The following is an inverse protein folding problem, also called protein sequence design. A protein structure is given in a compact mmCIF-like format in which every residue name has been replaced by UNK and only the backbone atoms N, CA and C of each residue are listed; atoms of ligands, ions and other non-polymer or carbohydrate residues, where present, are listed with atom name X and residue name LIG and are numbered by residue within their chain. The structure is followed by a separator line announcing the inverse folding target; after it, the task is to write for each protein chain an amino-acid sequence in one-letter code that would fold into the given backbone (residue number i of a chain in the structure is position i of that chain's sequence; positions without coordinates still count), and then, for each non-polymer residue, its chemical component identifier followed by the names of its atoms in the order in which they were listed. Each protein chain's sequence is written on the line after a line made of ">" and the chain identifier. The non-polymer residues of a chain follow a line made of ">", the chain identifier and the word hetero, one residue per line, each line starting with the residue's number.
data_IF_432113250374
#
_entry.id   IF_432113250374
#
_cell.length_a   1.000
_cell.length_b   1.000
_cell.length_c   1.000
_cell.angle_alpha   90.00
_cell.angle_beta   90.00
_cell.angle_gamma   90.00
#
_symmetry.space_group_name_H-M   'P 1'
#
loop_
_entity.id
_entity.type
_entity.pdbx_description
1 polymer ?
#
# COMPACT_ATOMS: atom_id res chain seq x y z
N UNK A 1 -11.70 28.18 47.76
CA UNK A 1 -11.09 28.90 46.74
C UNK A 1 -10.33 27.84 46.28
N UNK A 2 -8.62 26.54 47.05
CA UNK A 2 -8.11 26.23 46.90
C UNK A 2 -8.36 25.00 46.13
N UNK A 3 -9.65 24.03 46.33
CA UNK A 3 -9.81 22.58 45.59
C UNK A 3 -10.15 23.35 43.84
N UNK A 4 -10.91 24.62 43.76
CA UNK A 4 -11.71 25.24 42.77
C UNK A 4 -10.09 24.96 41.62
N UNK A 5 -9.06 26.01 42.03
CA UNK A 5 -7.84 26.30 41.50
C UNK A 5 -7.33 24.87 41.36
N UNK A 6 -7.42 23.31 41.85
CA UNK A 6 -6.53 22.29 41.82
C UNK A 6 -7.09 22.06 40.88
N UNK A 7 -8.78 21.72 41.01
CA UNK A 7 -9.62 20.92 39.61
C UNK A 7 -9.12 21.27 38.21
N UNK A 8 -9.04 23.02 38.14
CA UNK A 8 -9.05 23.85 37.04
C UNK A 8 -7.91 23.20 36.68
N UNK A 9 -6.64 23.44 37.49
CA UNK A 9 -5.25 23.22 36.81
C UNK A 9 -4.95 21.33 36.34
N UNK A 10 -5.69 20.59 37.44
CA UNK A 10 -5.67 19.69 36.03
C UNK A 10 -6.12 19.39 35.04
N UNK A 11 -7.96 19.82 34.90
CA UNK A 11 -8.68 20.17 33.84
C UNK A 11 -7.53 20.54 32.50
N UNK A 12 -7.22 21.62 32.46
CA UNK A 12 -5.93 22.17 31.89
C UNK A 12 -4.69 21.63 31.47
N UNK A 13 -4.31 20.77 32.21
CA UNK A 13 -3.24 19.56 32.23
C UNK A 13 -3.38 18.38 31.26
N UNK A 14 -4.86 18.40 31.60
CA UNK A 14 -5.36 16.97 30.88
C UNK A 14 -5.80 17.78 29.26
N UNK A 15 -6.27 19.16 28.81
CA UNK A 15 -6.27 19.53 27.72
C UNK A 15 -5.33 19.71 26.67
N UNK A 16 -3.90 20.26 27.73
CA UNK A 16 -2.68 20.39 26.74
C UNK A 16 -2.21 19.08 26.32
N UNK A 17 -2.01 17.86 27.71
CA UNK A 17 -1.98 16.69 27.02
C UNK A 17 -2.65 15.71 25.90
N UNK A 18 -4.09 16.35 25.99
CA UNK A 18 -5.28 15.62 24.40
C UNK A 18 -4.38 16.70 23.64
N UNK A 19 -4.35 18.29 23.52
CA UNK A 19 -3.72 18.69 22.56
C UNK A 19 -2.11 18.18 22.07
N UNK A 20 -1.04 17.89 22.22
CA UNK A 20 0.12 17.34 22.59
C UNK A 20 -0.31 15.86 21.69
N UNK A 21 -0.72 15.22 22.05
CA UNK A 21 -1.48 13.74 21.11
C UNK A 21 -1.89 14.23 20.06
N UNK A 22 -2.59 14.84 19.87
CA UNK A 22 -3.68 15.31 18.76
C UNK A 22 -2.20 15.76 17.89
N UNK A 23 -1.57 16.49 18.08
CA UNK A 23 -0.37 16.95 17.73
C UNK A 23 0.23 16.07 17.24
N UNK A 24 1.09 15.25 17.94
CA UNK A 24 1.77 14.01 17.57
C UNK A 24 0.61 13.19 16.60
N UNK A 25 -0.02 12.92 16.36
CA UNK A 25 -0.52 11.92 15.99
C UNK A 25 -0.74 12.78 14.30
N UNK A 26 -0.94 13.85 14.11
CA UNK A 26 -1.21 14.85 12.61
C UNK A 26 0.16 14.83 12.41
N UNK A 27 1.27 15.03 12.94
CA UNK A 27 2.70 15.47 12.73
C UNK A 27 3.15 13.61 11.94
N UNK A 28 2.62 12.64 12.65
CA UNK A 28 3.23 11.19 12.39
C UNK A 28 2.19 11.09 10.61
N UNK A 29 0.90 11.73 10.61
CA UNK A 29 0.37 11.62 9.47
C UNK A 29 0.88 12.21 8.34
N UNK A 30 1.10 13.65 8.83
CA UNK A 30 1.92 14.20 7.42
C UNK A 30 3.16 14.14 7.00
N UNK A 31 4.26 13.41 7.78
CA UNK A 31 5.29 12.46 7.70
C UNK A 31 5.11 11.39 6.55
N UNK A 32 4.45 10.29 7.27
CA UNK A 32 3.71 9.13 6.56
C UNK A 32 3.13 9.48 4.86
N UNK A 33 2.56 10.73 4.75
CA UNK A 33 2.19 11.06 3.55
C UNK A 33 2.86 11.56 2.99
N UNK A 34 4.13 12.35 3.15
CA UNK A 34 5.14 13.03 2.48
C UNK A 34 5.78 11.78 2.10
N UNK A 35 6.24 10.89 2.66
CA UNK A 35 6.95 9.75 2.32
C UNK A 35 6.66 8.81 1.53
N UNK A 36 5.25 8.73 1.69
CA UNK A 36 4.53 7.58 0.34
C UNK A 36 4.60 8.48 -0.75
N UNK A 37 4.30 9.88 -0.44
CA UNK A 37 3.86 10.76 -2.30
C UNK A 37 5.54 10.45 -2.82
N UNK A 38 6.70 10.59 -1.76
CA UNK A 38 7.78 10.65 -2.16
C UNK A 38 8.33 9.43 -2.74
N UNK A 39 7.92 7.98 -2.50
CA UNK A 39 7.98 6.39 -3.31
C UNK A 39 7.06 6.91 -4.79
N UNK A 40 5.90 7.10 -4.49
CA UNK A 40 4.97 7.25 -5.68
C UNK A 40 5.61 8.12 -6.94
N UNK A 41 6.40 9.50 -6.31
CA UNK A 41 6.87 10.23 -7.45
C UNK A 41 7.87 9.24 -8.09
N UNK A 42 9.01 8.91 -7.03
CA UNK A 42 9.75 7.92 -7.76
C UNK A 42 9.79 6.81 -8.56
N UNK A 43 8.35 6.25 -8.27
CA UNK A 43 7.84 5.06 -9.33
C UNK A 43 7.44 5.46 -10.31
N UNK A 44 6.87 6.80 -10.42
CA UNK A 44 6.45 7.63 -11.79
C UNK A 44 7.29 7.57 -12.78
N UNK A 45 9.06 8.45 -11.79
CA UNK A 45 10.07 8.21 -12.95
C UNK A 45 10.87 7.10 -13.23
N UNK A 46 10.40 5.70 -12.83
CA UNK A 46 10.84 4.69 -12.97
C UNK A 46 10.63 3.97 -14.53
N UNK A 47 11.74 4.21 -15.62
CA UNK A 47 12.13 4.06 -16.90
C UNK A 47 11.59 2.46 -16.94
N UNK A 48 10.45 1.97 -17.89
CA UNK A 48 10.03 0.79 -18.37
C UNK A 48 10.83 0.39 -20.02
N UNK A 49 11.42 -1.08 -19.68
CA UNK A 49 11.73 -1.81 -21.02
C UNK A 49 11.00 -1.82 -21.92
N UNK A 50 10.40 -2.27 -23.31
CA UNK A 50 9.37 -3.08 -23.49
C UNK A 50 9.79 -4.32 -23.08
N UNK A 51 8.12 -5.18 -22.76
CA UNK A 51 8.13 -6.42 -21.62
C UNK A 51 8.23 -6.37 -20.24
N UNK A 52 8.88 -5.14 -19.70
CA UNK A 52 8.62 -4.90 -18.21
C UNK A 52 7.12 -5.31 -17.55
N UNK A 53 7.20 -5.96 -17.46
CA UNK A 53 5.68 -6.63 -16.57
C UNK A 53 6.00 -5.41 -15.07
N UNK A 54 6.45 -5.37 -14.53
CA UNK A 54 6.39 -5.58 -13.09
C UNK A 54 7.98 -5.13 -12.84
N UNK A 55 7.92 -3.51 -12.31
CA UNK A 55 9.26 -2.88 -11.69
C UNK A 55 9.13 -2.18 -10.39
N UNK A 56 10.34 -2.91 -9.64
CA UNK A 56 10.40 -2.83 -7.93
C UNK A 56 11.41 -1.68 -8.49
N UNK A 57 11.14 -0.74 -7.54
CA UNK A 57 12.21 0.10 -6.84
C UNK A 57 12.60 -0.03 -5.54
N UNK A 58 14.07 -0.23 -6.23
CA UNK A 58 15.16 -0.33 -5.50
C UNK A 58 15.08 -1.94 -4.54
N UNK A 59 15.08 -2.86 -5.63
CA UNK A 59 14.57 -4.21 -5.26
C UNK A 59 16.15 -4.65 -4.43
N UNK A 60 16.90 -4.39 -4.42
CA UNK A 60 18.52 -4.69 -3.09
C UNK A 60 18.02 -4.04 -2.14
N UNK A 61 17.10 -3.12 -1.69
CA UNK A 61 17.15 -2.31 -0.98
C UNK A 61 16.75 -3.12 0.74
N UNK A 62 17.29 -3.09 1.82
CA UNK A 62 17.43 -4.41 2.78
C UNK A 62 15.97 -3.93 3.09
N UNK A 63 15.30 -3.03 2.54
CA UNK A 63 13.80 -3.17 3.05
C UNK A 63 12.71 -3.83 2.66
N UNK A 64 13.04 -4.67 1.76
CA UNK A 64 12.56 -5.76 0.96
C UNK A 64 12.94 -6.94 1.49
N UNK A 65 13.40 -7.03 2.69
CA UNK A 65 13.79 -8.25 3.50
C UNK A 65 14.37 -9.52 2.36
N UNK A 66 14.84 -9.11 1.55
CA UNK A 66 15.02 -10.37 0.59
C UNK A 66 13.48 -11.23 -0.16
N UNK A 67 12.94 -10.10 -0.20
CA UNK A 67 11.01 -10.97 -0.74
C UNK A 67 10.83 -9.92 -1.86
N UNK A 68 11.82 -9.05 -2.64
CA UNK A 68 11.35 -8.09 -3.70
C UNK A 68 11.29 -9.68 -5.06
N UNK A 69 12.41 -10.36 -5.24
CA UNK A 69 11.96 -11.52 -6.22
C UNK A 69 10.63 -11.93 -6.12
N UNK A 70 10.49 -12.68 -4.81
CA UNK A 70 9.03 -13.28 -4.99
C UNK A 70 7.81 -12.16 -5.30
N UNK A 71 7.49 -11.05 -4.62
CA UNK A 71 7.06 -9.99 -5.00
C UNK A 71 6.52 -9.65 -6.75
N UNK A 72 7.16 -9.87 -6.82
CA UNK A 72 8.24 -9.58 -8.60
C UNK A 72 6.97 -10.77 -8.68
N UNK A 73 7.83 -11.89 -9.12
CA UNK A 73 6.70 -13.47 -9.25
C UNK A 73 5.26 -13.26 -8.95
N UNK A 74 4.92 -12.69 -8.33
CA UNK A 74 3.47 -13.31 -7.93
C UNK A 74 2.98 -12.00 -8.26
N UNK A 75 3.08 -10.64 -8.97
CA UNK A 75 2.27 -9.95 -9.64
C UNK A 75 2.44 -10.26 -10.89
N UNK A 76 3.18 -10.80 -11.93
CA UNK A 76 3.94 -11.17 -13.14
C UNK A 76 2.58 -12.28 -13.28
N UNK A 77 2.62 -13.28 -12.19
CA UNK A 77 1.62 -14.15 -11.97
C UNK A 77 0.41 -13.94 -12.44
N UNK A 78 -0.06 -12.53 -11.27
CA UNK A 78 -1.50 -11.67 -11.52
C UNK A 78 -1.89 -11.52 -12.65
N UNK A 79 -0.79 -10.56 -13.31
CA UNK A 79 -0.36 -9.95 -14.64
C UNK A 79 -1.17 -11.00 -15.59
N UNK A 80 -0.32 -11.95 -15.69
CA UNK A 80 -1.09 -13.22 -16.79
C UNK A 80 -2.06 -13.74 -16.51
N UNK A 81 -2.70 -13.84 -15.43
CA UNK A 81 -3.81 -14.43 -14.63
C UNK A 81 -4.80 -13.17 -15.51
N UNK A 82 -4.64 -12.10 -15.20
CA UNK A 82 -6.12 -11.33 -15.09
C UNK A 82 -5.94 -10.78 -16.59
N UNK A 83 -4.55 -11.40 -17.74
CA UNK A 83 -4.64 -11.44 -19.17
C UNK A 83 -5.79 -12.29 -19.78
N UNK A 84 -5.13 -13.04 -19.40
CA UNK A 84 -6.12 -14.91 -19.41
C UNK A 84 -7.75 -14.64 -19.64
N UNK A 85 -7.89 -13.92 -18.53
CA UNK A 85 -9.46 -13.88 -17.90
C UNK A 85 -9.87 -12.52 -18.79
N UNK A 86 -9.15 -11.68 -19.45
CA UNK A 86 -9.79 -10.51 -20.12
C UNK A 86 -9.97 -9.34 -19.10
N UNK A 87 -9.24 -9.55 -17.81
CA UNK A 87 -9.48 -8.14 -17.16
C UNK A 87 -8.67 -7.16 -17.11
N UNK A 88 -7.54 -7.58 -17.56
CA UNK A 88 -6.36 -6.40 -18.12
C UNK A 88 -7.10 -5.75 -19.23
N UNK A 89 -7.06 -4.09 -19.21
CA UNK A 89 -7.21 -3.61 -20.28
C UNK A 89 -5.83 -3.62 -21.38
N UNK A 90 -5.66 -3.14 -22.64
CA UNK A 90 -4.94 -3.32 -23.21
C UNK A 90 -3.87 -1.90 -23.37
N UNK A 91 -4.37 -1.39 -22.88
CA UNK A 91 -3.14 0.06 -22.39
C UNK A 91 -2.50 0.04 -20.83
N UNK A 92 -2.93 -1.12 -20.30
CA UNK A 92 -2.11 -1.10 -19.11
C UNK A 92 -0.61 -1.22 -19.23
N UNK A 93 0.03 -0.03 -18.40
CA UNK A 93 1.08 0.05 -18.32
C UNK A 93 1.85 -1.24 -17.15
N UNK A 94 3.54 -1.52 -17.30
CA UNK A 94 3.98 -1.73 -16.04
C UNK A 94 3.66 -1.70 -14.75
N UNK A 95 3.23 -2.72 -13.96
CA UNK A 95 2.76 -2.24 -12.41
C UNK A 95 4.46 -2.04 -11.88
N UNK A 96 4.18 -1.08 -11.30
CA UNK A 96 5.38 -0.40 -10.46
C UNK A 96 4.94 -0.80 -9.01
N UNK A 97 5.95 -1.35 -8.16
CA UNK A 97 6.01 -1.50 -6.82
C UNK A 97 7.28 -0.64 -6.29
N UNK A 98 6.85 -0.33 -4.66
CA UNK A 98 7.99 0.34 -3.92
C UNK A 98 7.27 -0.17 -2.41
N UNK A 99 8.27 0.37 -1.46
CA UNK A 99 8.01 -0.08 0.13
C UNK A 99 8.69 1.51 0.93
N UNK A 100 8.13 1.44 1.53
CA UNK A 100 7.79 2.80 2.82
C UNK A 100 8.08 1.96 3.97
N UNK A 101 9.23 2.80 4.80
CA UNK A 101 9.06 2.52 6.47
C UNK A 101 8.01 2.74 7.04
N UNK A 102 6.80 3.35 6.43
CA UNK A 102 6.01 3.52 7.02
C UNK A 102 4.29 4.18 6.78
N UNK A 103 3.49 3.40 6.44
CA UNK A 103 1.98 4.06 5.89
C UNK A 103 0.92 3.70 6.97
N UNK A 104 1.05 4.99 7.24
CA UNK A 104 -0.19 5.45 8.54
C UNK A 104 -1.30 4.61 8.50
N UNK A 105 -2.15 3.84 9.05
CA UNK A 105 -3.23 3.02 9.51
C UNK A 105 -3.36 1.98 7.77
N UNK A 106 -2.26 1.94 6.74
CA UNK A 106 -2.83 1.04 5.64
C UNK A 106 -1.42 0.06 5.38
N UNK A 107 -1.64 -1.05 5.34
CA UNK A 107 -0.50 -2.32 4.93
C UNK A 107 0.15 -1.95 3.46
N UNK A 108 -0.79 -1.46 2.61
CA UNK A 108 -0.55 -1.19 1.37
C UNK A 108 -1.47 0.02 0.43
N UNK A 109 -0.76 1.05 -0.52
CA UNK A 109 -1.75 1.83 -1.26
C UNK A 109 -1.22 1.42 -2.67
N UNK A 110 -2.47 2.12 -3.53
CA UNK A 110 -2.26 1.73 -5.09
C UNK A 110 -2.92 3.24 -5.51
N UNK A 111 -1.94 3.56 -6.12
CA UNK A 111 -2.44 4.36 -7.16
C UNK A 111 -2.26 4.21 -8.57
N UNK A 112 -3.38 3.89 -9.33
CA UNK A 112 -3.18 3.62 -11.24
C UNK A 112 -2.28 2.30 -10.91
N UNK A 113 -0.92 2.33 -11.77
CA UNK A 113 0.45 1.91 -11.79
C UNK A 113 0.88 1.60 -10.72
N UNK A 114 1.44 2.16 -9.88
CA UNK A 114 2.04 1.84 -8.96
C UNK A 114 1.13 1.11 -7.23
N UNK A 115 2.01 0.44 -6.87
CA UNK A 115 1.84 -0.04 -5.25
C UNK A 115 3.02 0.14 -4.41
N UNK A 116 2.31 0.84 -3.35
CA UNK A 116 3.20 1.10 -2.16
C UNK A 116 2.73 0.44 -1.01
N UNK A 117 4.31 -1.07 -0.66
CA UNK A 117 3.66 -1.66 0.55
C UNK A 117 4.71 -1.11 1.80
N UNK A 118 3.72 -1.05 2.85
CA UNK A 118 4.37 -0.62 4.08
C UNK A 118 5.40 -1.65 4.59
N UNK A 119 6.60 -1.80 4.96
CA UNK A 119 7.81 -2.51 5.29
C UNK A 119 7.38 -3.48 6.79
N UNK A 120 6.16 -3.33 7.29
CA UNK A 120 5.65 -4.09 8.19
C UNK A 120 4.83 -4.93 7.66
N UNK A 121 4.84 -4.79 6.90
CA UNK A 121 3.99 -5.62 5.57
C UNK A 121 4.64 -6.84 5.05
N UNK A 122 5.98 -6.53 4.62
CA UNK A 122 6.65 -7.25 3.64
C UNK A 122 7.26 -8.17 5.22
N UNK A 123 7.55 -8.02 6.06
CA UNK A 123 7.92 -9.34 7.13
C UNK A 123 6.93 -9.87 7.93
N UNK A 124 5.95 -10.20 7.13
CA UNK A 124 5.02 -10.80 7.48
C UNK A 124 4.55 -11.84 6.80
N UNK A 125 4.04 -13.24 6.83
CA UNK A 125 4.23 -14.20 6.07
C UNK A 125 3.59 -14.15 4.69
N UNK A 126 4.24 -15.57 3.67
CA UNK A 126 4.24 -14.95 2.22
C UNK A 126 2.30 -15.43 1.89
N UNK A 127 1.57 -16.14 2.71
CA UNK A 127 0.52 -16.07 2.46
C UNK A 127 -0.42 -14.42 2.70
N UNK A 128 0.26 -14.00 3.32
CA UNK A 128 -0.22 -12.67 4.13
C UNK A 128 0.42 -11.78 2.80
N UNK A 129 0.96 -11.69 2.16
CA UNK A 129 1.43 -11.03 1.12
C UNK A 129 0.54 -11.59 -0.12
N UNK A 130 0.59 -12.64 -0.49
CA UNK A 130 -0.47 -13.26 -1.45
C UNK A 130 -1.99 -11.85 -1.45
N UNK A 131 -2.55 -12.48 0.09
CA UNK A 131 -3.59 -11.48 -0.25
C UNK A 131 -3.49 -10.30 -0.19
N UNK A 132 -2.56 -9.79 0.36
CA UNK A 132 -2.00 -8.04 -0.09
C UNK A 132 -2.24 -7.95 -1.15
N UNK A 133 -1.19 -8.27 -1.81
CA UNK A 133 -0.85 -8.50 -3.39
C UNK A 133 -1.87 -8.76 -4.41
N UNK A 134 -3.20 -9.53 -4.28
CA UNK A 134 -4.38 -9.69 -4.85
C UNK A 134 -5.26 -8.15 -4.40
N UNK A 135 -5.14 -8.02 -3.22
CA UNK A 135 -5.45 -6.98 -2.66
C UNK A 135 -5.63 -5.59 -3.55
N UNK A 136 -4.32 -5.35 -3.69
CA UNK A 136 -3.51 -3.88 -4.37
C UNK A 136 -3.87 -4.14 -5.98
N UNK A 137 -3.33 -5.03 -6.33
CA UNK A 137 -3.46 -5.50 -7.37
C UNK A 137 -5.01 -5.35 -8.30
N UNK A 138 -6.35 -5.75 -7.15
CA UNK A 138 -7.53 -5.45 -7.74
C UNK A 138 -7.62 -3.97 -8.42
N UNK A 139 -7.54 -2.92 -6.98
CA UNK A 139 -7.34 -2.11 -7.51
C UNK A 139 -6.88 -1.26 -8.77
N UNK A 140 -5.63 -2.17 -9.28
CA UNK A 140 -4.69 -1.67 -10.80
C UNK A 140 -5.69 -1.66 -11.42
N UNK A 141 -6.51 -3.32 -11.42
CA UNK A 141 -7.56 -3.40 -12.22
C UNK A 141 -8.65 -2.58 -12.57
N UNK A 142 -9.43 -2.20 -11.37
CA UNK A 142 -10.84 -1.65 -11.67
C UNK A 142 -10.15 -0.38 -11.11
N UNK A 143 -8.92 0.57 -11.54
CA UNK A 143 -8.70 1.82 -11.02
C UNK A 143 -10.10 2.87 -11.25
N UNK A 144 -10.94 2.59 -12.60
CA UNK A 144 -11.94 3.53 -12.96
C UNK A 144 -13.48 3.16 -11.95
N UNK A 145 -13.25 2.15 -11.15
CA UNK A 145 -14.39 2.04 -10.34
C UNK A 145 -14.57 2.92 -9.35
N UNK A 146 -15.95 3.66 -9.20
CA UNK A 146 -15.96 4.79 -8.24
C UNK A 146 -15.71 4.33 -6.66
N UNK A 147 -16.28 3.11 -6.13
CA UNK A 147 -16.04 2.54 -5.03
C UNK A 147 -14.85 1.84 -4.95
N UNK A 148 -13.91 2.18 -3.84
CA UNK A 148 -12.27 1.65 -3.78
C UNK A 148 -12.92 -0.18 -3.77
N UNK A 149 -14.09 -0.30 -2.92
CA UNK A 149 -13.96 -2.13 -2.93
C UNK A 149 -15.41 -2.14 -3.68
N UNK A 150 -15.85 -1.80 -4.82
CA UNK A 150 -16.66 -2.08 -5.56
C UNK A 150 -17.31 -3.79 -5.44
N UNK A 151 -18.34 -3.45 -6.59
CA UNK A 151 -18.45 -5.07 -6.85
C UNK A 151 -17.50 -5.77 -7.84
N UNK A 152 -17.12 -4.77 -8.84
CA UNK A 152 -15.91 -5.70 -9.34
C UNK A 152 -15.00 -5.49 -9.17
N UNK A 153 -14.41 -5.02 -8.24
CA UNK A 153 -13.10 -5.09 -7.59
C UNK A 153 -13.50 -6.46 -6.92
N UNK A 154 -14.10 -6.27 -5.40
CA UNK A 154 -14.48 -7.53 -5.08
C UNK A 154 -14.45 -8.98 -5.61
N UNK A 155 -15.46 -9.54 -6.90
CA UNK A 155 -15.09 -10.28 -7.71
C UNK A 155 -13.87 -10.59 -8.09
N UNK A 156 -12.99 -9.42 -8.55
CA UNK A 156 -11.60 -9.47 -9.26
C UNK A 156 -10.66 -9.62 -7.85
N UNK A 157 -10.75 -9.47 -6.89
CA UNK A 157 -10.24 -10.03 -5.92
C UNK A 157 -10.32 -11.44 -5.48
N UNK A 158 -11.49 -11.62 -5.36
CA UNK A 158 -11.97 -13.11 -4.88
C UNK A 158 -11.27 -14.33 -5.79
N UNK A 159 -11.35 -14.05 -7.54
CA UNK A 159 -10.90 -14.59 -8.38
C UNK A 159 -9.49 -14.88 -8.34
N UNK A 160 -8.40 -13.76 -8.18
CA UNK A 160 -6.94 -13.74 -8.46
C UNK A 160 -6.27 -14.15 -6.57
N UNK A 161 -7.47 -13.78 -5.68
CA UNK A 161 -6.54 -14.62 -4.53
C UNK A 161 -6.71 -16.02 -4.97
N UNK A 162 -7.96 -16.47 -5.20
CA UNK A 162 -7.85 -17.99 -5.52
C UNK A 162 -6.89 -18.65 -6.30
N UNK A 163 -6.42 -18.00 -7.18
CA UNK A 163 -5.41 -18.26 -7.82
C UNK A 163 -4.17 -18.45 -7.09
N UNK A 164 -3.89 -17.14 -7.01
CA UNK A 164 -2.34 -17.10 -6.47
C UNK A 164 -2.32 -18.32 -5.26
N UNK A 165 -3.56 -18.43 -4.41
CA UNK A 165 -3.19 -19.77 -3.41
C UNK A 165 -3.09 -21.18 -4.13
N UNK A 166 -3.03 -21.43 -5.24
CA UNK A 166 -3.12 -22.64 -6.29
C UNK A 166 -1.89 -22.74 -6.75
N UNK A 167 -0.68 -21.90 -6.74
CA UNK A 167 0.31 -21.78 -6.53
C UNK A 167 1.60 -22.57 -5.54
#
# INVERSE_FOLDING_TARGET
>A
MILFFTVFLAWLAGLILLLIWFLKINLRLKKSNYEVNKVFHKLYLLDSSPGDEVIILGSDDPAWLGKAPYIKERVEFLINVSRRLGFLKESMFSVRIGVVENISYYDALTETSCIVINKNSINRNNEYLDNLLAHEFSHVITWDEKDEHGKIWKKTYKILLERLRKL
#
